data_IF_468501679873
#
_entry.id   IF_468501679873
#
_cell.length_a   1.000
_cell.length_b   1.000
_cell.length_c   1.000
_cell.angle_alpha   90.00
_cell.angle_beta   90.00
_cell.angle_gamma   90.00
#
_symmetry.space_group_name_H-M   'P 1'
#
loop_
_entity.id
_entity.type
_entity.pdbx_description
1 polymer ?
#
# COMPACT_ATOMS: atom_id res chain seq x y z
N UNK A 1 -11.50 -34.56 -11.50
CA UNK A 1 -12.34 -33.73 -10.62
C UNK A 1 -11.65 -34.58 -8.82
N UNK A 2 -11.23 -33.14 -8.42
CA UNK A 2 -10.24 -33.33 -7.09
C UNK A 2 -11.61 -33.14 -5.92
N UNK A 3 -11.41 -34.27 -4.97
CA UNK A 3 -12.93 -34.75 -4.16
C UNK A 3 -12.20 -33.88 -2.10
N UNK A 4 -11.01 -33.24 -2.53
CA UNK A 4 -11.05 -32.81 -0.94
C UNK A 4 -10.33 -31.29 -1.25
N UNK A 5 -10.35 -30.86 0.25
CA UNK A 5 -9.35 -29.52 -0.11
C UNK A 5 -7.99 -29.28 -0.37
N UNK A 6 -7.25 -28.58 -0.97
CA UNK A 6 -5.99 -28.92 -1.46
C UNK A 6 -5.09 -27.96 -0.10
N UNK A 7 -6.35 -27.28 0.37
CA UNK A 7 -4.97 -26.32 1.64
C UNK A 7 -5.33 -26.60 2.53
N UNK A 8 -3.78 -26.53 2.92
CA UNK A 8 -3.50 -27.12 4.57
C UNK A 8 -4.19 -25.94 5.60
N UNK A 9 -4.52 -26.03 6.89
CA UNK A 9 -5.23 -25.04 7.54
C UNK A 9 -3.98 -25.12 8.65
N UNK A 10 -3.28 -26.23 9.00
CA UNK A 10 -1.79 -26.39 9.81
C UNK A 10 -0.91 -26.17 9.24
N UNK A 11 -0.66 -24.38 8.67
CA UNK A 11 0.80 -24.59 7.95
C UNK A 11 1.55 -23.84 9.36
N UNK A 12 2.46 -24.63 9.42
CA UNK A 12 3.35 -23.91 11.11
C UNK A 12 4.01 -22.49 10.42
N UNK A 13 3.65 -22.09 11.99
CA UNK A 13 3.98 -20.58 12.31
C UNK A 13 5.15 -19.82 11.66
N UNK A 14 5.99 -20.89 11.42
CA UNK A 14 7.00 -19.95 10.86
C UNK A 14 6.97 -19.43 9.51
N UNK A 15 5.91 -20.42 8.66
CA UNK A 15 5.27 -19.89 7.07
C UNK A 15 4.19 -18.79 7.24
N UNK A 16 4.51 -17.70 7.31
CA UNK A 16 3.96 -16.69 6.98
C UNK A 16 3.08 -16.61 5.39
N UNK A 17 2.27 -17.43 5.33
CA UNK A 17 1.54 -18.08 4.01
C UNK A 17 0.92 -19.13 3.96
N UNK A 18 0.44 -19.36 3.00
CA UNK A 18 -0.47 -20.31 2.24
C UNK A 18 0.05 -21.87 1.53
N UNK A 19 -0.41 -23.02 1.85
CA UNK A 19 0.07 -23.99 1.44
C UNK A 19 -0.88 -25.14 0.46
N UNK A 20 -0.82 -25.74 -0.47
CA UNK A 20 -1.84 -26.15 -1.17
C UNK A 20 -1.13 -27.93 -1.25
N UNK A 21 -1.58 -29.14 -0.60
CA UNK A 21 -0.98 -30.46 -1.48
C UNK A 21 -2.03 -31.08 -2.08
N UNK A 22 -1.58 -31.86 -3.21
CA UNK A 22 -1.90 -32.44 -3.67
C UNK A 22 -1.41 -34.22 -3.55
N UNK A 23 -2.21 -34.60 -3.34
CA UNK A 23 -1.78 -36.43 -2.98
C UNK A 23 -1.84 -37.33 -3.86
N UNK A 24 -2.83 -37.30 -4.36
CA UNK A 24 -3.14 -38.40 -5.53
C UNK A 24 -3.42 -38.34 -6.88
N UNK A 25 -1.95 -38.10 -7.39
CA UNK A 25 -1.30 -37.84 -8.70
C UNK A 25 -1.48 -39.17 -9.37
N UNK A 26 -0.48 -38.76 -10.32
CA UNK A 26 -0.52 -39.74 -11.52
C UNK A 26 0.56 -40.92 -11.15
N UNK A 27 0.46 -42.28 -11.02
CA UNK A 27 1.40 -43.26 -10.74
C UNK A 27 2.98 -42.85 -11.28
N UNK A 28 3.88 -42.81 -10.03
CA UNK A 28 5.31 -42.82 -10.77
C UNK A 28 5.99 -44.10 -10.09
N UNK A 29 6.85 -44.60 -10.63
CA UNK A 29 8.30 -45.41 -10.43
C UNK A 29 9.02 -44.89 -9.72
N UNK A 30 9.87 -44.97 -8.60
CA UNK A 30 11.29 -44.11 -8.07
C UNK A 30 12.05 -45.04 -8.78
N UNK A 31 13.54 -44.45 -8.44
CA UNK A 31 14.65 -44.87 -8.59
C UNK A 31 14.95 -46.21 -7.83
N UNK A 32 13.72 -46.89 -7.01
CA UNK A 32 13.61 -47.92 -6.02
C UNK A 32 12.99 -48.94 -6.36
N UNK A 33 12.17 -48.55 -8.03
CA UNK A 33 11.30 -49.62 -8.02
C UNK A 33 10.01 -50.05 -7.66
N UNK A 34 9.43 -48.71 -6.83
CA UNK A 34 8.93 -48.81 -6.05
C UNK A 34 7.24 -47.76 -6.07
N UNK A 35 6.14 -48.51 -7.00
CA UNK A 35 5.22 -47.56 -7.17
C UNK A 35 4.73 -46.59 -6.18
N UNK A 36 4.43 -45.25 -6.38
CA UNK A 36 4.31 -44.06 -6.07
C UNK A 36 3.27 -43.26 -6.62
N UNK A 37 2.83 -42.80 -5.64
CA UNK A 37 1.53 -41.35 -6.28
C UNK A 37 2.43 -40.67 -6.81
N UNK A 38 2.47 -39.26 -7.33
CA UNK A 38 2.92 -38.28 -7.21
C UNK A 38 2.15 -37.18 -6.32
N UNK A 39 2.59 -36.60 -5.88
CA UNK A 39 2.05 -35.56 -4.64
C UNK A 39 2.88 -34.52 -4.74
N UNK A 40 2.38 -33.54 -4.86
CA UNK A 40 2.73 -31.82 -4.74
C UNK A 40 2.28 -31.26 -4.19
N UNK A 41 3.30 -30.19 -3.26
CA UNK A 41 3.24 -29.34 -2.76
C UNK A 41 3.46 -27.58 -3.12
N UNK A 42 2.40 -26.78 -3.09
CA UNK A 42 2.94 -25.52 -3.26
C UNK A 42 2.41 -24.80 -2.02
N UNK A 43 3.65 -24.40 -2.21
CA UNK A 43 4.03 -22.72 -1.00
C UNK A 43 4.13 -21.73 -1.47
N UNK A 44 2.95 -21.08 -0.87
CA UNK A 44 2.77 -19.35 -1.10
C UNK A 44 3.43 -18.56 0.06
N UNK A 45 4.77 -18.08 -0.29
CA UNK A 45 5.23 -17.16 1.00
C UNK A 45 4.69 -16.01 0.82
N UNK A 46 4.48 -15.01 2.05
CA UNK A 46 4.11 -13.56 2.05
C UNK A 46 5.09 -13.06 1.89
N UNK A 47 4.80 -11.74 0.82
CA UNK A 47 5.74 -11.23 0.11
C UNK A 47 4.70 -9.86 -0.19
N UNK A 48 4.88 -9.05 0.23
CA UNK A 48 4.67 -7.73 -0.07
C UNK A 48 4.43 -6.68 -0.97
N UNK A 49 5.69 -7.28 -1.70
CA UNK A 49 6.41 -6.89 -3.29
C UNK A 49 5.79 -7.64 -4.22
N UNK A 50 5.97 -8.87 -3.91
CA UNK A 50 5.63 -9.84 -4.92
C UNK A 50 4.37 -9.91 -5.20
N UNK A 51 3.52 -9.04 -6.33
CA UNK A 51 2.43 -8.52 -7.18
C UNK A 51 2.26 -9.59 -8.07
N UNK A 52 1.09 -10.51 -8.39
CA UNK A 52 1.28 -11.21 -9.54
C UNK A 52 0.25 -10.58 -10.53
N UNK A 53 0.93 -9.45 -11.23
CA UNK A 53 0.30 -8.58 -12.51
C UNK A 53 -0.32 -9.40 -13.49
N UNK A 54 -1.71 -9.53 -13.53
CA UNK A 54 -2.20 -9.94 -14.39
C UNK A 54 -2.71 -8.76 -15.47
N UNK A 55 -2.56 -9.62 -16.66
CA UNK A 55 -2.36 -8.21 -17.94
C UNK A 55 -3.61 -8.43 -18.72
N UNK A 56 -3.71 -6.88 -18.88
CA UNK A 56 -5.28 -6.36 -18.16
C UNK A 56 -6.09 -6.98 -20.30
N UNK A 57 -5.69 -7.17 -20.87
CA UNK A 57 -5.81 -7.21 -22.19
C UNK A 57 -7.12 -8.35 -22.63
N UNK A 58 -6.77 -9.24 -22.01
CA UNK A 58 -7.44 -10.96 -22.19
C UNK A 58 -8.39 -10.75 -21.17
N UNK A 59 -8.50 -11.03 -19.90
CA UNK A 59 -9.52 -11.67 -18.84
C UNK A 59 -8.63 -12.89 -18.57
N UNK A 60 -7.58 -13.46 -18.86
CA UNK A 60 -6.87 -14.82 -18.46
C UNK A 60 -6.02 -14.39 -18.03
N UNK A 61 -6.10 -14.91 -16.53
CA UNK A 61 -4.59 -15.12 -15.72
C UNK A 61 -3.47 -15.53 -16.13
N UNK A 62 -2.56 -14.82 -16.72
CA UNK A 62 -1.11 -14.85 -17.43
C UNK A 62 -0.17 -15.90 -16.32
N UNK A 63 -0.09 -16.84 -16.49
CA UNK A 63 0.89 -17.63 -16.05
C UNK A 63 1.92 -17.32 -14.55
N UNK A 64 1.72 -17.79 -13.62
CA UNK A 64 2.48 -17.70 -12.54
C UNK A 64 3.84 -17.41 -12.54
N UNK A 65 4.25 -16.41 -11.76
CA UNK A 65 5.64 -16.21 -12.18
C UNK A 65 6.81 -17.23 -11.73
N UNK A 66 8.01 -16.83 -12.31
CA UNK A 66 8.71 -17.90 -11.96
C UNK A 66 9.17 -18.70 -10.53
N UNK A 67 9.19 -19.26 -9.87
CA UNK A 67 8.85 -20.37 -8.92
C UNK A 67 10.28 -20.05 -8.45
N UNK A 68 10.52 -19.67 -6.76
CA UNK A 68 11.61 -19.34 -6.39
C UNK A 68 12.43 -21.05 -6.19
N UNK A 69 11.77 -21.91 -5.95
CA UNK A 69 12.27 -23.20 -5.75
C UNK A 69 11.31 -24.33 -6.73
N UNK A 70 11.82 -25.51 -7.09
CA UNK A 70 11.15 -26.42 -7.58
C UNK A 70 12.06 -27.24 -7.22
N UNK A 71 11.51 -28.89 -6.11
CA UNK A 71 12.33 -29.67 -5.18
C UNK A 71 11.68 -30.95 -5.81
N UNK A 72 12.25 -31.90 -6.54
CA UNK A 72 11.53 -32.92 -6.75
C UNK A 72 12.23 -34.34 -5.97
N UNK A 73 11.40 -34.92 -4.78
CA UNK A 73 12.01 -35.80 -4.10
C UNK A 73 11.70 -37.18 -4.63
N UNK A 74 12.50 -38.06 -5.22
CA UNK A 74 12.09 -39.51 -6.00
C UNK A 74 12.06 -40.39 -4.86
N UNK A 75 12.18 -40.57 -3.60
CA UNK A 75 11.93 -41.28 -2.56
C UNK A 75 10.84 -41.39 -2.34
N UNK A 76 10.11 -39.82 -1.97
CA UNK A 76 8.69 -39.83 -1.35
C UNK A 76 8.01 -39.34 -2.13
N UNK A 77 8.14 -39.01 -3.60
CA UNK A 77 7.30 -38.90 -4.84
C UNK A 77 6.50 -37.74 -4.38
N UNK A 78 7.35 -36.85 -4.22
CA UNK A 78 6.76 -35.03 -3.27
C UNK A 78 7.53 -34.39 -4.19
N UNK A 79 6.65 -33.47 -4.88
CA UNK A 79 7.15 -32.13 -5.86
C UNK A 79 6.85 -31.21 -4.95
N UNK A 80 7.55 -29.98 -4.61
CA UNK A 80 7.65 -29.16 -3.69
C UNK A 80 7.99 -27.49 -4.39
N UNK A 81 7.03 -26.76 -4.70
CA UNK A 81 6.98 -25.41 -5.55
C UNK A 81 6.94 -24.33 -4.98
N UNK A 82 7.88 -23.48 -4.29
CA UNK A 82 7.05 -22.07 -4.24
C UNK A 82 6.83 -21.15 -5.18
N UNK A 83 6.33 -19.91 -4.41
CA UNK A 83 6.59 -18.80 -5.04
C UNK A 83 6.10 -17.65 -3.99
N UNK A 84 6.71 -16.59 -4.36
CA UNK A 84 6.23 -15.02 -3.49
C UNK A 84 4.92 -14.66 -4.06
N UNK A 85 4.23 -14.84 -3.08
CA UNK A 85 2.66 -14.03 -3.85
C UNK A 85 1.70 -12.61 -2.42
N UNK A 86 2.00 -11.70 -2.72
CA UNK A 86 1.72 -10.35 -1.91
C UNK A 86 -0.20 -11.10 -1.32
N UNK A 87 -1.09 -11.83 -2.21
CA UNK A 87 -2.21 -12.52 -1.80
C UNK A 87 -2.13 -13.26 -0.81
N UNK A 88 -0.48 -14.25 -0.53
CA UNK A 88 -0.65 -14.89 0.68
C UNK A 88 -0.16 -14.41 1.75
N UNK A 89 -0.41 -12.66 1.82
CA UNK A 89 -0.22 -12.37 3.31
C UNK A 89 -1.15 -12.11 3.64
N UNK A 90 -1.37 -12.09 5.51
CA UNK A 90 -2.58 -11.81 5.56
C UNK A 90 -3.08 -10.41 6.12
N UNK A 91 -4.38 -10.72 5.35
CA UNK A 91 -5.44 -8.88 5.29
C UNK A 91 -4.94 -8.31 6.79
N UNK A 92 -4.07 -7.32 7.22
CA UNK A 92 -4.26 -6.78 8.57
C UNK A 92 -4.84 -5.23 7.56
N UNK A 93 -6.00 -4.85 8.31
CA UNK A 93 -6.87 -3.92 7.81
C UNK A 93 -5.59 -2.82 7.98
N UNK A 94 -5.21 -2.15 6.73
CA UNK A 94 -4.52 -0.66 6.72
C UNK A 94 -4.78 -0.07 7.91
N UNK A 95 -4.21 0.30 9.18
CA UNK A 95 -4.34 1.10 9.99
C UNK A 95 -3.80 2.51 9.74
N UNK A 96 -4.64 3.15 9.28
CA UNK A 96 -5.13 4.31 8.75
C UNK A 96 -4.75 5.59 10.07
N UNK A 97 -3.09 5.55 9.84
CA UNK A 97 -2.16 6.43 10.46
C UNK A 97 -2.37 7.54 10.20
N UNK A 98 -2.96 8.66 10.96
CA UNK A 98 -3.61 9.99 10.55
C UNK A 98 -1.77 10.34 10.38
N UNK A 99 -2.17 11.06 9.26
CA UNK A 99 -0.36 11.69 8.63
C UNK A 99 -0.29 12.93 9.69
N UNK A 100 0.84 13.45 9.97
CA UNK A 100 0.95 15.00 10.90
C UNK A 100 0.69 16.03 10.04
N UNK A 101 0.84 15.67 9.17
CA UNK A 101 -0.30 17.25 8.38
C UNK A 101 -1.42 17.20 8.92
N UNK A 102 -2.67 16.39 9.04
CA UNK A 102 -4.01 16.32 9.64
C UNK A 102 -3.84 16.95 10.98
N UNK A 103 -2.68 16.09 11.80
CA UNK A 103 -3.09 16.73 13.29
C UNK A 103 -2.57 18.07 13.13
N UNK A 104 -2.03 18.62 12.83
CA UNK A 104 -1.49 20.44 12.60
C UNK A 104 -2.81 20.90 12.18
N UNK A 105 -3.45 20.44 10.95
CA UNK A 105 -4.07 21.46 10.61
C UNK A 105 -5.56 21.25 11.74
N UNK A 106 -5.62 20.06 12.55
CA UNK A 106 -6.98 19.98 13.35
C UNK A 106 -6.51 21.13 14.40
N UNK A 107 -5.30 20.76 15.08
CA UNK A 107 -4.77 22.20 16.19
C UNK A 107 -4.72 23.13 15.68
N UNK A 108 -4.28 24.03 14.60
CA UNK A 108 -4.76 24.78 13.83
C UNK A 108 -6.02 25.72 13.80
N UNK A 109 -6.79 24.68 13.18
CA UNK A 109 -8.14 24.84 13.43
C UNK A 109 -9.27 25.24 14.34
N UNK A 110 -8.62 24.49 15.37
CA UNK A 110 -9.57 24.34 16.90
C UNK A 110 -9.34 25.68 17.46
N UNK A 111 -7.85 25.66 17.20
CA UNK A 111 -7.53 27.42 18.15
C UNK A 111 -7.89 28.69 17.29
N UNK A 112 -7.56 28.13 16.25
CA UNK A 112 -8.48 29.29 15.45
C UNK A 112 -9.87 29.96 15.83
N UNK A 113 -10.89 28.95 15.38
CA UNK A 113 -11.70 28.80 16.23
C UNK A 113 -12.22 29.47 17.75
N UNK A 114 -11.20 29.01 19.03
CA UNK A 114 -10.77 29.27 19.93
C UNK A 114 -10.84 31.13 20.17
N UNK A 115 -10.04 31.64 18.87
CA UNK A 115 -9.48 32.79 19.05
C UNK A 115 -10.59 33.84 18.74
N UNK A 116 -11.39 33.07 17.48
CA UNK A 116 -12.11 33.67 16.78
C UNK A 116 -13.27 34.33 17.61
N UNK A 117 -13.96 32.84 18.94
CA UNK A 117 -14.93 33.17 19.35
C UNK A 117 -15.08 33.38 20.63
N UNK A 118 -13.98 33.58 21.64
CA UNK A 118 -13.24 34.30 22.61
C UNK A 118 -13.14 36.01 22.76
N UNK A 119 -12.59 36.28 21.43
CA UNK A 119 -12.06 37.58 20.66
C UNK A 119 -13.28 38.35 20.25
N UNK A 120 -13.87 37.60 19.84
CA UNK A 120 -15.28 38.39 19.18
C UNK A 120 -16.30 38.72 20.45
N UNK A 121 -16.38 37.83 21.30
CA UNK A 121 -17.16 37.86 22.82
C UNK A 121 -16.47 39.33 23.69
N UNK A 122 -15.54 38.95 23.74
CA UNK A 122 -14.90 40.52 24.48
C UNK A 122 -15.36 41.52 23.02
N UNK A 123 -14.96 41.23 21.99
CA UNK A 123 -14.95 42.82 21.16
C UNK A 123 -16.42 43.27 20.98
N UNK A 124 -17.38 42.60 20.81
CA UNK A 124 -19.41 42.55 21.17
C UNK A 124 -19.04 43.11 22.83
N UNK A 125 -18.94 42.66 23.45
CA UNK A 125 -18.88 43.18 25.00
C UNK A 125 -17.89 44.70 25.26
N UNK A 126 -17.10 45.30 24.52
CA UNK A 126 -16.73 46.70 24.12
C UNK A 126 -17.82 47.53 23.25
N UNK A 127 -18.97 46.91 22.49
CA UNK A 127 -19.76 48.01 21.80
C UNK A 127 -18.81 47.97 20.22
N UNK A 128 -18.37 47.03 19.40
CA UNK A 128 -17.71 47.19 18.68
C UNK A 128 -18.37 46.34 17.89
N UNK A 129 -18.81 46.97 16.37
CA UNK A 129 -19.61 46.60 15.68
C UNK A 129 -19.21 46.45 13.86
N UNK A 130 -19.90 45.39 13.44
CA UNK A 130 -19.84 44.94 11.60
C UNK A 130 -17.87 44.28 11.50
N UNK A 131 -16.91 44.75 11.21
CA UNK A 131 -15.66 43.94 10.47
C UNK A 131 -14.60 44.10 11.66
N UNK A 132 -14.91 44.92 12.75
CA UNK A 132 -14.16 45.43 13.98
C UNK A 132 -14.24 44.46 15.19
N UNK A 133 -15.46 43.19 14.97
CA UNK A 133 -15.83 42.44 16.25
C UNK A 133 -14.34 41.27 15.96
N UNK A 134 -14.15 40.89 14.79
CA UNK A 134 -12.84 39.91 14.51
C UNK A 134 -11.88 40.35 14.61
N UNK A 135 -11.13 39.71 15.83
CA UNK A 135 -9.94 40.21 16.52
C UNK A 135 -8.84 40.20 15.66
N UNK A 136 -7.78 41.30 15.37
CA UNK A 136 -7.00 41.89 14.92
C UNK A 136 -7.41 41.33 12.91
N UNK A 137 -8.54 42.08 12.60
CA UNK A 137 -9.26 41.90 11.39
C UNK A 137 -8.43 42.32 10.19
N UNK A 138 -7.94 43.46 10.41
CA UNK A 138 -6.38 43.76 9.10
C UNK A 138 -5.84 42.47 8.35
N UNK A 139 -4.63 42.47 9.88
CA UNK A 139 -4.42 40.96 9.76
C UNK A 139 -4.79 40.11 8.79
N UNK A 140 -6.26 39.50 9.07
CA UNK A 140 -7.12 38.24 8.38
C UNK A 140 -7.44 38.35 7.21
N UNK A 141 -7.65 39.80 7.13
CA UNK A 141 -8.29 40.27 5.61
C UNK A 141 -6.81 40.69 4.60
N UNK A 142 -5.32 40.51 4.95
CA UNK A 142 -4.42 40.49 4.44
C UNK A 142 -3.94 39.00 4.29
N UNK A 143 -3.91 38.46 5.00
CA UNK A 143 -3.67 36.93 5.28
C UNK A 143 -3.96 35.91 3.48
N UNK A 144 -5.26 36.58 3.04
CA UNK A 144 -5.49 35.66 2.05
C UNK A 144 -4.44 36.33 0.49
N UNK A 145 -3.95 37.63 0.27
CA UNK A 145 -2.78 37.95 -0.22
C UNK A 145 -1.41 37.68 -0.18
N UNK A 146 -1.14 37.18 1.45
CA UNK A 146 0.05 36.71 1.57
C UNK A 146 0.30 34.90 1.25
N UNK A 147 -0.98 34.64 1.36
CA UNK A 147 -0.98 32.90 1.07
C UNK A 147 -0.43 33.17 -0.76
N UNK A 148 -1.37 33.82 -1.45
CA UNK A 148 -1.59 34.20 -2.84
C UNK A 148 0.08 34.38 -3.71
N UNK A 149 0.75 34.82 -2.60
CA UNK A 149 2.21 35.32 -3.12
C UNK A 149 3.14 34.25 -2.98
N UNK A 150 3.32 33.90 -1.64
CA UNK A 150 3.45 32.33 -0.76
C UNK A 150 3.24 31.47 -2.21
N UNK A 151 2.31 31.27 -1.99
CA UNK A 151 1.90 30.11 -3.23
C UNK A 151 2.83 30.45 -4.81
N UNK A 152 2.65 31.54 -5.36
CA UNK A 152 3.32 32.35 -6.46
C UNK A 152 4.63 32.20 -6.71
N UNK A 153 5.12 32.17 -5.39
CA UNK A 153 6.81 31.91 -5.08
C UNK A 153 7.33 30.86 -5.30
N UNK A 154 6.48 29.67 -4.47
CA UNK A 154 6.66 28.31 -4.65
C UNK A 154 6.60 27.52 -5.89
N UNK A 155 5.21 27.70 -6.68
CA UNK A 155 4.93 27.61 -7.82
C UNK A 155 5.51 27.93 -8.52
N UNK A 156 6.43 28.92 -9.02
CA UNK A 156 6.93 29.58 -9.73
C UNK A 156 8.23 29.21 -9.78
N UNK A 157 9.19 28.66 -8.84
CA UNK A 157 10.47 27.72 -8.68
C UNK A 157 10.28 26.56 -8.78
N UNK A 158 8.95 25.80 -9.03
CA UNK A 158 8.85 24.55 -9.14
C UNK A 158 8.35 24.20 -10.78
N UNK A 159 8.09 25.61 -11.18
CA UNK A 159 7.64 25.67 -12.48
C UNK A 159 8.89 26.03 -13.39
N UNK A 160 9.53 26.97 -12.74
CA UNK A 160 11.03 27.70 -13.36
C UNK A 160 12.26 26.26 -13.48
N UNK A 161 12.27 25.14 -12.87
CA UNK A 161 12.97 23.67 -12.70
C UNK A 161 12.66 23.02 -13.89
N UNK A 162 11.72 22.83 -14.29
CA UNK A 162 10.59 21.88 -15.35
C UNK A 162 11.45 22.64 -16.95
N UNK A 163 11.75 23.85 -16.95
CA UNK A 163 12.06 24.60 -18.06
C UNK A 163 13.44 24.90 -19.26
N UNK A 164 14.48 23.53 -17.95
CA UNK A 164 15.94 23.41 -18.09
C UNK A 164 16.35 21.88 -18.63
N UNK A 165 15.35 21.21 -19.39
CA UNK A 165 15.69 20.25 -20.61
C UNK A 165 15.73 20.76 -21.93
N UNK A 166 16.93 21.35 -22.19
CA UNK A 166 17.31 21.80 -23.37
C UNK A 166 18.93 20.97 -23.43
N UNK A 167 19.09 20.10 -23.73
CA UNK A 167 20.15 19.77 -25.15
C UNK A 167 21.61 19.88 -24.34
N UNK A 168 22.20 18.89 -24.02
CA UNK A 168 23.49 18.45 -24.31
C UNK A 168 23.55 18.32 -25.27
N UNK A 169 25.01 19.28 -25.79
CA UNK A 169 25.05 19.06 -27.87
C UNK A 169 26.78 18.91 -27.01
N UNK A 170 27.22 17.46 -27.33
CA UNK A 170 28.56 16.98 -27.37
C UNK A 170 29.26 17.64 -28.22
N UNK A 171 30.53 18.57 -28.05
CA UNK A 171 31.81 19.01 -29.08
C UNK A 171 32.76 18.05 -28.52
#
# INVERSE_FOLDING_TARGET
MYTQNPFLTDVPSSLHGLQAKFVNGDPYTSASETPCQLKTLVTLTCNHRAKWLVKSTSQTIQEAPQPLFINFNASTCEMNIGFDYAGACQYTPKEQSIGPGTIVILVFSVSFLLYLAIGSMINIGQGRAGAEIIPHHDFWFSLPSYIKDGCKFTFCQICSNQSKSGGYSAI
#
